data_IF_324807840224
#
_entry.id   IF_324807840224
#
_cell.length_a   1.000
_cell.length_b   1.000
_cell.length_c   1.000
_cell.angle_alpha   90.00
_cell.angle_beta   90.00
_cell.angle_gamma   90.00
#
_symmetry.space_group_name_H-M   'P 1'
#
loop_
_entity.id
_entity.type
_entity.pdbx_description
1 polymer ?
#
# COMPACT_ATOMS: atom_id res chain seq x y z
N UNK A 1 -2.63 -28.24 -7.88
CA UNK A 1 -0.81 -28.19 -8.26
C UNK A 1 -0.45 -27.37 -9.13
N UNK A 2 -0.28 -26.12 -8.84
CA UNK A 2 -0.01 -24.96 -10.05
C UNK A 2 1.58 -25.63 -10.27
N UNK A 3 2.02 -26.20 -11.41
CA UNK A 3 3.34 -26.35 -11.67
C UNK A 3 4.44 -25.11 -12.00
N UNK A 4 5.26 -24.57 -10.74
CA UNK A 4 6.07 -23.53 -10.80
C UNK A 4 6.50 -23.51 -11.95
N UNK A 5 6.42 -23.05 -13.06
CA UNK A 5 7.74 -22.68 -14.07
C UNK A 5 9.07 -22.02 -14.05
N UNK A 6 10.09 -22.43 -14.19
CA UNK A 6 11.18 -22.38 -13.87
C UNK A 6 11.61 -21.03 -14.62
N UNK A 7 11.94 -20.55 -13.59
CA UNK A 7 12.14 -19.16 -13.92
C UNK A 7 11.28 -17.81 -14.22
N UNK A 8 10.11 -18.14 -13.52
CA UNK A 8 9.34 -16.50 -13.11
C UNK A 8 8.92 -16.18 -11.62
N UNK A 9 9.32 -15.05 -11.09
CA UNK A 9 8.67 -14.75 -9.35
C UNK A 9 7.51 -15.49 -9.13
N UNK A 10 7.55 -15.34 -7.69
CA UNK A 10 6.83 -16.48 -7.20
C UNK A 10 5.62 -15.22 -6.92
N UNK A 11 4.25 -15.66 -6.78
CA UNK A 11 3.31 -15.10 -6.56
C UNK A 11 3.21 -14.30 -5.17
N UNK A 12 3.08 -13.39 -4.94
CA UNK A 12 3.35 -12.46 -3.60
C UNK A 12 1.49 -11.71 -3.39
N UNK A 13 0.31 -12.28 -3.74
CA UNK A 13 -0.71 -11.98 -3.76
C UNK A 13 -1.51 -12.64 -4.69
N UNK A 14 -2.53 -13.38 -4.18
CA UNK A 14 -3.72 -14.51 -5.52
C UNK A 14 -4.76 -13.82 -4.73
N UNK A 15 -6.15 -13.50 -5.13
CA UNK A 15 -7.22 -13.74 -5.21
C UNK A 15 -7.87 -15.04 -6.21
N UNK A 16 -8.63 -16.18 -5.16
CA UNK A 16 -9.08 -17.01 -5.90
C UNK A 16 -10.88 -16.81 -5.30
N UNK A 17 -11.93 -16.33 -6.07
CA UNK A 17 -13.53 -16.42 -6.67
C UNK A 17 -13.67 -15.37 -5.21
N UNK A 18 -12.90 -14.45 -4.62
CA UNK A 18 -13.18 -13.57 -3.51
C UNK A 18 -15.28 -12.80 -3.87
N UNK A 19 -15.66 -13.11 -3.08
CA UNK A 19 -16.82 -12.05 -2.64
C UNK A 19 -17.17 -11.65 -1.77
N UNK A 20 -17.61 -10.51 -1.58
CA UNK A 20 -18.10 -9.68 -0.38
C UNK A 20 -19.20 -8.94 -0.70
N UNK A 21 -20.45 -9.40 0.27
CA UNK A 21 -21.70 -9.21 0.18
C UNK A 21 -21.61 -8.00 1.76
N UNK A 22 -22.58 -7.30 1.60
CA UNK A 22 -22.96 -6.30 3.00
C UNK A 22 -24.70 -6.19 3.09
N UNK A 23 -24.81 -6.94 4.00
CA UNK A 23 -26.22 -6.67 4.54
C UNK A 23 -26.44 -5.15 4.63
N UNK A 24 -27.83 -5.03 4.03
CA UNK A 24 -28.11 -3.64 4.18
C UNK A 24 -29.96 -3.51 4.03
N UNK A 25 -30.08 -2.30 4.66
CA UNK A 25 -31.88 -2.44 5.04
C UNK A 25 -32.54 -2.49 3.91
N UNK A 26 -33.17 -3.36 3.68
CA UNK A 26 -33.99 -3.57 2.54
C UNK A 26 -33.16 -4.62 1.33
N UNK A 27 -31.92 -5.70 2.07
CA UNK A 27 -31.31 -6.30 1.05
C UNK A 27 -29.71 -6.22 1.30
N UNK A 28 -29.57 -6.67 0.47
CA UNK A 28 -27.60 -7.35 0.37
C UNK A 28 -27.54 -6.14 -1.00
N UNK A 29 -25.79 -5.57 -0.69
CA UNK A 29 -24.87 -4.78 -1.96
C UNK A 29 -23.78 -6.32 -1.62
N UNK A 30 -23.71 -6.40 -3.15
CA UNK A 30 -22.33 -7.12 -3.77
C UNK A 30 -21.56 -6.23 -3.91
N UNK A 31 -20.25 -6.35 -2.53
CA UNK A 31 -19.32 -4.96 -3.17
C UNK A 31 -18.01 -5.84 -3.91
N UNK A 32 -17.92 -7.12 -3.56
CA UNK A 32 -17.20 -7.74 -4.90
C UNK A 32 -17.90 -8.90 -5.04
N UNK A 33 -17.27 -9.16 -6.26
CA UNK A 33 -17.99 -10.53 -6.76
C UNK A 33 -16.72 -11.22 -7.73
N UNK A 34 -16.88 -12.70 -7.29
CA UNK A 34 -16.20 -13.63 -7.72
C UNK A 34 -14.86 -13.31 -8.65
N UNK A 35 -13.86 -12.18 -7.48
CA UNK A 35 -12.93 -11.69 -7.64
C UNK A 35 -11.54 -12.76 -8.14
N UNK A 36 -10.93 -13.06 -9.39
CA UNK A 36 -9.85 -13.76 -8.97
C UNK A 36 -8.83 -12.71 -10.01
N UNK A 37 -7.16 -12.79 -9.51
CA UNK A 37 -6.39 -12.04 -9.94
C UNK A 37 -5.22 -12.49 -8.98
N UNK A 38 -3.75 -12.31 -9.83
CA UNK A 38 -2.10 -12.97 -9.36
C UNK A 38 -1.80 -11.58 -9.41
N UNK A 39 -0.70 -11.32 -8.26
CA UNK A 39 0.17 -10.15 -8.70
C UNK A 39 1.95 -10.96 -7.62
N UNK A 40 2.62 -11.16 -9.05
CA UNK A 40 4.07 -11.36 -8.38
C UNK A 40 4.33 -10.61 -7.38
N UNK A 41 5.75 -11.18 -7.28
CA UNK A 41 6.56 -10.45 -6.28
C UNK A 41 7.57 -9.84 -7.70
N UNK A 42 7.42 -8.32 -7.26
CA UNK A 42 8.13 -7.21 -7.50
C UNK A 42 7.52 -6.35 -8.94
N UNK A 43 6.30 -6.64 -8.82
CA UNK A 43 5.28 -6.43 -10.28
C UNK A 43 5.33 -5.39 -10.07
N UNK A 44 4.37 -4.27 -10.39
CA UNK A 44 3.70 -2.95 -10.33
C UNK A 44 1.98 -3.28 -10.74
N UNK A 45 1.44 -3.42 -10.08
CA UNK A 45 -0.45 -3.93 -10.75
C UNK A 45 -1.66 -3.02 -10.66
N UNK A 46 -1.83 -2.87 -11.39
CA UNK A 46 -2.97 -1.87 -11.50
C UNK A 46 -3.70 -2.10 -11.76
N UNK A 47 -4.97 -2.05 -10.41
CA UNK A 47 -6.70 -1.90 -10.44
C UNK A 47 -7.52 -0.39 -10.67
N UNK A 48 -8.05 -0.43 -12.08
CA UNK A 48 -9.15 -0.26 -12.14
C UNK A 48 -10.44 0.04 -11.88
N UNK A 49 -10.85 0.72 -11.82
CA UNK A 49 -12.62 0.68 -11.46
C UNK A 49 -13.34 2.23 -11.14
N UNK A 50 -14.31 2.19 -11.61
CA UNK A 50 -15.55 3.29 -11.68
C UNK A 50 -15.51 3.39 -9.63
N UNK A 51 -15.56 4.70 -9.38
CA UNK A 51 -15.58 5.29 -7.58
C UNK A 51 -16.47 4.50 -7.44
N UNK A 52 -16.55 3.42 -6.27
CA UNK A 52 -17.49 2.36 -5.47
C UNK A 52 -16.63 1.84 -4.21
N UNK A 53 -17.69 1.19 -3.66
CA UNK A 53 -17.37 -0.02 -2.53
C UNK A 53 -16.56 -1.03 -2.75
N UNK A 54 -16.34 -1.12 -4.15
CA UNK A 54 -15.62 -2.51 -4.49
C UNK A 54 -13.89 -2.16 -4.21
N UNK A 55 -13.14 -1.04 -4.39
CA UNK A 55 -11.94 -0.96 -4.38
C UNK A 55 -11.59 -1.13 -2.91
N UNK A 56 -11.95 -0.19 -2.62
CA UNK A 56 -11.88 0.20 -0.80
C UNK A 56 -12.26 -1.11 0.02
N UNK A 57 -13.10 -1.94 -0.23
CA UNK A 57 -13.73 -3.35 -0.16
C UNK A 57 -12.19 -4.41 -0.23
N UNK A 58 -11.89 -4.42 -1.30
CA UNK A 58 -10.76 -5.39 -1.59
C UNK A 58 -9.49 -5.08 -0.79
N UNK A 59 -9.23 -3.99 -0.75
CA UNK A 59 -7.84 -3.59 0.27
C UNK A 59 -7.97 -3.98 1.74
N UNK A 60 -9.42 -3.84 1.91
CA UNK A 60 -9.64 -4.03 2.95
C UNK A 60 -9.73 -5.49 3.67
N UNK A 61 -10.01 -6.17 2.56
CA UNK A 61 -10.21 -8.00 2.92
C UNK A 61 -9.01 -8.04 2.53
N UNK A 62 -7.83 -7.29 2.18
CA UNK A 62 -6.23 -8.32 1.74
C UNK A 62 -5.92 -7.64 2.90
N UNK A 63 -6.29 -6.35 3.80
CA UNK A 63 -5.65 -6.09 4.85
C UNK A 63 -6.05 -6.82 6.95
N UNK A 64 -7.55 -7.56 6.23
CA UNK A 64 -7.83 -8.21 7.02
C UNK A 64 -8.70 -6.80 8.15
N UNK A 65 -8.99 -5.70 7.66
CA UNK A 65 -9.90 -4.91 8.62
C UNK A 65 -11.51 -5.44 7.83
N UNK A 66 -11.54 -6.15 7.01
CA UNK A 66 -12.68 -7.05 6.57
C UNK A 66 -12.55 -8.62 6.22
N UNK A 67 -13.53 -9.25 6.36
CA UNK A 67 -13.22 -10.71 5.77
C UNK A 67 -14.26 -10.91 4.92
N UNK A 68 -14.10 -11.31 3.53
CA UNK A 68 -14.43 -11.94 2.65
C UNK A 68 -15.54 -12.58 3.28
N UNK A 69 -16.68 -13.00 2.57
CA UNK A 69 -17.66 -13.85 2.46
C UNK A 69 -17.34 -15.34 2.20
N UNK A 70 -16.91 -14.99 0.50
CA UNK A 70 -16.34 -16.19 0.33
C UNK A 70 -14.85 -16.01 -0.48
N UNK A 71 -14.08 -16.96 -0.58
CA UNK A 71 -12.93 -17.10 -1.55
C UNK A 71 -12.33 -17.01 -0.72
N UNK A 72 -10.70 -17.26 -1.19
CA UNK A 72 -9.31 -17.13 -0.49
C UNK A 72 -8.96 -16.07 -1.02
N UNK A 73 -7.91 -15.01 -0.05
CA UNK A 73 -7.12 -14.70 -0.47
C UNK A 73 -5.82 -15.03 0.27
N UNK A 74 -4.75 -14.93 -0.67
CA UNK A 74 -3.55 -15.57 -0.10
C UNK A 74 -2.46 -14.43 -0.78
N UNK A 75 -1.54 -14.31 0.42
CA UNK A 75 -0.21 -13.53 0.64
C UNK A 75 0.63 -14.53 1.27
N UNK A 76 1.85 -14.20 0.04
CA UNK A 76 2.88 -15.14 -0.21
C UNK A 76 2.36 -16.95 0.03
N UNK A 77 1.29 -17.35 -0.15
CA UNK A 77 0.76 -18.43 0.09
C UNK A 77 -0.20 -18.76 1.18
N UNK A 78 0.11 -18.02 2.43
CA UNK A 78 -1.11 -18.22 3.58
C UNK A 78 -2.39 -17.01 3.22
N UNK A 79 -3.83 -17.84 3.75
CA UNK A 79 -4.53 -17.68 3.12
C UNK A 79 -5.03 -16.75 4.57
N UNK A 80 -5.64 -15.28 4.14
CA UNK A 80 -5.49 -13.78 5.48
C UNK A 80 -6.72 -14.19 5.85
N UNK A 81 -8.01 -14.83 6.09
CA UNK A 81 -8.64 -15.39 6.92
C UNK A 81 -8.41 -16.12 7.86
N UNK A 82 -7.69 -16.90 7.98
CA UNK A 82 -7.04 -18.01 8.41
C UNK A 82 -6.04 -17.45 9.35
N UNK A 83 -5.37 -16.79 9.01
CA UNK A 83 -4.23 -16.32 9.94
C UNK A 83 -4.39 -15.76 11.31
N UNK A 84 -3.92 -16.43 12.17
CA UNK A 84 -4.11 -16.24 13.80
C UNK A 84 -3.08 -14.50 14.06
N UNK A 85 -3.83 -13.67 15.11
CA UNK A 85 -3.44 -13.09 15.56
C UNK A 85 -1.98 -12.09 15.17
N UNK A 86 -0.86 -13.37 15.82
CA UNK A 86 0.09 -13.18 15.68
C UNK A 86 0.67 -13.02 13.89
N UNK A 87 0.45 -13.71 13.37
CA UNK A 87 0.60 -13.67 11.45
C UNK A 87 -0.10 -12.95 10.58
N UNK A 88 -0.92 -12.21 11.43
CA UNK A 88 -1.83 -10.85 10.95
C UNK A 88 -0.88 -9.61 11.21
N UNK A 89 -0.35 -9.85 12.56
CA UNK A 89 0.65 -8.84 12.87
C UNK A 89 1.87 -8.62 11.62
N UNK A 90 2.76 -10.07 11.65
CA UNK A 90 3.72 -9.89 10.64
C UNK A 90 3.14 -9.63 9.38
N UNK A 91 1.75 -10.23 8.66
CA UNK A 91 1.60 -9.95 7.89
C UNK A 91 1.48 -8.32 7.72
N UNK A 92 0.78 -7.94 8.37
CA UNK A 92 0.69 -6.08 7.92
C UNK A 92 2.25 -5.64 8.50
N UNK A 93 2.82 -5.99 8.91
CA UNK A 93 4.48 -5.04 8.64
C UNK A 93 4.97 -5.37 7.21
N UNK A 94 4.30 -6.38 6.38
CA UNK A 94 4.84 -6.70 5.02
C UNK A 94 4.18 -5.91 4.01
N UNK A 95 2.62 -5.48 4.18
CA UNK A 95 2.17 -4.99 3.22
C UNK A 95 2.02 -3.56 3.97
N UNK A 96 2.12 -2.50 3.64
CA UNK A 96 1.84 -1.27 3.85
C UNK A 96 1.12 -0.27 2.64
N UNK A 97 0.70 0.31 3.57
CA UNK A 97 -0.70 1.06 2.67
C UNK A 97 -0.68 2.58 2.76
N UNK A 98 -0.92 3.33 1.52
CA UNK A 98 -0.76 5.05 1.37
C UNK A 98 -2.02 4.89 0.73
N UNK A 99 -2.70 6.09 1.36
CA UNK A 99 -3.79 7.11 1.37
C UNK A 99 -3.87 7.86 0.39
N UNK A 100 -5.19 8.10 -0.42
CA UNK A 100 -5.69 9.51 -0.67
C UNK A 100 -5.74 10.86 0.32
N UNK A 101 -5.94 10.45 1.08
CA UNK A 101 -5.66 11.79 2.72
C UNK A 101 -4.27 11.00 3.40
N UNK A 102 -3.15 11.49 3.29
CA UNK A 102 -1.88 11.30 3.78
C UNK A 102 -2.07 10.96 4.91
N UNK A 103 -2.95 11.19 5.67
CA UNK A 103 -2.88 10.83 7.16
C UNK A 103 -1.64 10.91 8.56
N UNK A 104 -0.97 11.88 8.00
CA UNK A 104 -0.13 12.71 8.87
C UNK A 104 -0.27 12.36 10.59
N UNK A 105 0.49 12.91 11.08
CA UNK A 105 0.67 13.12 12.16
C UNK A 105 0.78 14.51 12.24
N UNK A 106 0.12 15.35 12.26
CA UNK A 106 -0.04 17.15 11.85
C UNK A 106 0.68 18.11 12.86
N UNK A 107 1.11 17.70 13.92
CA UNK A 107 1.53 17.85 15.01
C UNK A 107 2.57 17.81 15.28
N UNK A 108 3.09 16.79 14.74
CA UNK A 108 4.68 15.96 14.32
C UNK A 108 5.43 16.28 13.12
N UNK A 109 6.92 16.31 13.54
CA UNK A 109 7.64 16.51 12.33
C UNK A 109 8.03 15.60 11.33
N UNK A 110 7.99 16.27 10.08
CA UNK A 110 8.00 14.95 9.22
C UNK A 110 8.99 13.91 9.57
N UNK A 111 10.33 13.99 10.16
CA UNK A 111 11.09 12.93 10.14
C UNK A 111 10.57 12.01 11.58
N UNK A 112 9.64 12.52 12.29
CA UNK A 112 8.75 11.80 13.41
C UNK A 112 7.54 11.19 12.78
N UNK A 113 6.73 11.67 11.66
CA UNK A 113 5.61 10.79 11.25
C UNK A 113 6.65 9.31 10.53
N UNK A 114 8.29 9.74 9.77
CA UNK A 114 8.26 8.74 9.48
C UNK A 114 9.02 7.52 10.09
N UNK A 115 9.44 8.09 11.44
CA UNK A 115 10.05 7.47 12.60
C UNK A 115 8.92 6.47 13.45
N UNK A 116 7.32 7.18 13.32
CA UNK A 116 6.51 6.56 14.41
C UNK A 116 6.37 4.85 14.12
N UNK A 117 6.13 4.37 12.65
CA UNK A 117 5.93 2.53 12.85
C UNK A 117 6.86 2.36 13.44
N UNK A 118 8.50 2.68 13.27
CA UNK A 118 9.04 2.09 13.63
C UNK A 118 9.18 2.15 15.53
N UNK A 119 8.65 3.35 16.15
CA UNK A 119 9.19 3.77 17.19
C UNK A 119 8.00 2.34 18.38
N UNK A 120 6.56 2.25 17.37
CA UNK A 120 6.07 1.42 17.71
C UNK A 120 6.29 0.08 17.79
N UNK A 121 7.49 -0.49 17.49
CA UNK A 121 7.74 -1.86 17.56
C UNK A 121 8.67 -1.78 18.15
N UNK A 122 9.30 -1.25 18.61
CA UNK A 122 10.21 -1.04 19.64
C UNK A 122 11.86 -1.13 18.94
N UNK A 123 11.73 -0.19 17.61
CA UNK A 123 12.97 -0.36 16.85
C UNK A 123 14.06 0.94 17.58
N UNK A 124 15.64 0.43 18.25
CA UNK A 124 16.15 1.29 19.15
C UNK A 124 16.42 2.46 18.14
N UNK A 125 16.43 3.39 18.76
CA UNK A 125 16.78 4.77 18.50
C UNK A 125 17.45 5.54 17.33
N UNK A 126 18.64 4.37 17.45
CA UNK A 126 20.09 4.84 16.34
C UNK A 126 19.76 4.14 15.12
N UNK A 127 19.19 3.16 15.06
CA UNK A 127 18.33 2.36 13.59
C UNK A 127 17.48 3.21 13.19
N UNK A 128 16.45 3.66 14.02
CA UNK A 128 15.22 4.53 13.36
C UNK A 128 16.28 6.16 12.92
N UNK A 129 17.25 6.69 13.27
CA UNK A 129 17.43 8.09 12.84
C UNK A 129 18.23 7.48 11.39
N UNK A 130 19.34 6.63 11.81
CA UNK A 130 19.56 6.04 10.35
C UNK A 130 18.77 5.69 8.97
N UNK A 131 17.91 5.21 9.56
CA UNK A 131 16.61 4.71 8.47
C UNK A 131 15.77 5.93 7.94
N UNK A 132 15.33 6.82 8.91
CA UNK A 132 14.72 8.27 9.03
C UNK A 132 15.75 9.11 7.32
N UNK A 133 17.00 8.99 8.22
CA UNK A 133 17.89 9.51 7.11
C UNK A 133 17.71 9.09 5.71
N UNK A 134 17.98 7.78 5.43
CA UNK A 134 17.73 7.09 4.08
C UNK A 134 16.38 7.33 3.53
N UNK A 135 15.40 7.40 4.15
CA UNK A 135 14.03 7.55 3.61
C UNK A 135 14.08 8.94 3.07
N UNK A 136 14.63 9.44 4.21
CA UNK A 136 14.02 11.12 3.87
C UNK A 136 14.85 11.35 1.85
N UNK A 137 16.39 10.53 2.01
CA UNK A 137 16.89 10.90 0.62
C UNK A 137 16.09 9.59 -0.47
N UNK A 138 15.17 9.33 -0.24
CA UNK A 138 14.56 8.34 -0.75
C UNK A 138 13.85 9.20 -1.29
N UNK A 139 12.69 9.99 -0.78
CA UNK A 139 11.51 10.60 -1.38
C UNK A 139 12.14 12.08 -1.54
N UNK A 140 13.31 12.53 -1.66
CA UNK A 140 14.00 14.11 -1.86
C UNK A 140 13.55 15.09 -0.91
N UNK A 141 13.30 14.48 0.36
CA UNK A 141 13.30 15.19 1.69
C UNK A 141 13.67 15.51 3.12
N UNK A 142 14.90 16.00 2.48
CA UNK A 142 16.14 15.83 2.84
C UNK A 142 16.04 17.29 4.11
N UNK A 143 16.24 18.48 3.06
CA UNK A 143 16.03 19.29 3.99
C UNK A 143 14.62 19.82 4.65
N UNK A 144 13.66 18.92 4.85
CA UNK A 144 12.30 19.20 5.42
C UNK A 144 12.07 18.01 6.48
N UNK A 145 12.76 17.96 7.29
CA UNK A 145 12.91 16.05 8.05
C UNK A 145 12.47 17.40 9.59
N UNK A 146 12.68 18.64 9.68
CA UNK A 146 12.03 19.31 10.76
C UNK A 146 10.70 20.10 10.31
N UNK A 147 10.38 20.07 9.49
CA UNK A 147 9.14 20.96 8.88
C UNK A 147 7.90 20.03 9.41
N UNK A 148 6.91 20.58 9.47
CA UNK A 148 5.18 20.18 10.18
C UNK A 148 4.32 19.85 8.44
N UNK A 149 3.63 18.93 8.86
CA UNK A 149 3.02 18.63 7.62
C UNK A 149 2.08 19.55 7.01
N UNK A 150 1.53 21.41 7.88
CA UNK A 150 0.80 22.03 7.70
C UNK A 150 1.86 22.84 6.70
N UNK A 151 3.60 22.54 6.86
CA UNK A 151 4.33 23.10 6.05
C UNK A 151 4.43 23.10 4.72
N UNK A 152 3.78 21.74 4.52
CA UNK A 152 4.29 21.04 2.76
C UNK A 152 3.34 21.23 1.61
N UNK A 153 3.64 21.33 0.36
CA UNK A 153 2.62 20.72 -0.30
C UNK A 153 1.92 19.43 -0.10
N UNK A 154 1.08 19.50 -1.36
CA UNK A 154 0.28 17.87 -1.14
C UNK A 154 1.05 17.00 -1.60
N UNK A 155 2.04 17.23 -2.54
CA UNK A 155 2.88 16.11 -3.02
C UNK A 155 3.87 15.77 -1.93
N UNK A 156 4.40 16.73 -1.15
CA UNK A 156 5.52 16.62 -0.33
C UNK A 156 4.92 15.90 0.86
N UNK A 157 3.42 16.02 1.21
CA UNK A 157 3.14 15.22 2.23
C UNK A 157 2.82 14.03 1.50
N UNK A 158 2.56 13.51 0.37
CA UNK A 158 2.05 12.03 -0.15
C UNK A 158 3.98 11.36 -0.34
N UNK A 159 4.83 12.55 -0.26
CA UNK A 159 6.14 11.86 -0.31
C UNK A 159 6.77 11.67 1.41
N UNK A 160 6.24 12.08 2.29
CA UNK A 160 5.98 11.58 3.82
C UNK A 160 5.24 10.58 3.87
N UNK A 161 4.10 10.46 3.78
CA UNK A 161 3.92 9.20 3.51
C UNK A 161 4.26 8.17 2.92
N UNK A 162 4.59 8.24 1.93
CA UNK A 162 5.32 7.05 1.07
C UNK A 162 6.57 6.83 2.19
N UNK A 163 7.73 7.71 2.45
CA UNK A 163 8.73 7.14 3.35
C UNK A 163 8.12 6.51 4.34
N UNK A 164 7.07 7.32 5.15
CA UNK A 164 6.55 6.70 6.50
C UNK A 164 5.68 4.96 6.45
N UNK A 165 5.46 4.76 4.86
CA UNK A 165 4.92 3.36 4.46
C UNK A 165 6.06 2.39 4.45
N UNK A 166 7.11 3.01 3.71
CA UNK A 166 8.53 2.31 3.47
C UNK A 166 9.29 2.10 4.96
N UNK A 167 8.96 2.68 5.66
CA UNK A 167 9.93 3.03 7.76
C UNK A 167 9.88 0.93 8.15
N UNK A 168 8.89 0.25 7.61
CA UNK A 168 8.53 -1.23 7.67
C UNK A 168 9.23 -2.07 6.95
N UNK A 169 9.77 -1.68 6.62
CA UNK A 169 10.23 -2.68 4.69
C UNK A 169 9.32 -3.60 4.67
N UNK A 170 8.65 -3.13 3.95
CA UNK A 170 7.14 -4.01 3.94
C UNK A 170 7.97 -4.59 2.36
N UNK A 171 7.58 -5.55 1.90
CA UNK A 171 7.19 -6.62 0.64
C UNK A 171 6.34 -5.76 -0.55
N UNK A 172 5.30 -5.52 0.03
CA UNK A 172 3.97 -4.87 -0.40
C UNK A 172 3.80 -3.35 -0.56
N UNK A 173 3.41 -2.36 -1.39
CA UNK A 173 2.81 -1.28 -0.97
C UNK A 173 1.50 -1.71 -1.84
N UNK A 174 0.40 -0.45 -1.14
CA UNK A 174 -1.59 -1.13 -1.46
C UNK A 174 -1.05 0.64 -1.86
N UNK A 175 -1.49 1.52 -2.95
CA UNK A 175 -1.64 2.63 -3.08
C UNK A 175 -3.09 2.57 -3.19
N UNK A 176 -4.13 3.01 -2.52
CA UNK A 176 -5.72 3.59 -2.56
C UNK A 176 -5.67 5.13 -3.22
N UNK A 177 -5.68 5.59 -4.38
CA UNK A 177 -6.01 6.55 -4.75
C UNK A 177 -5.04 7.17 -4.56
N UNK A 178 -3.82 7.47 -4.23
CA UNK A 178 -2.84 8.09 -3.65
C UNK A 178 -2.11 9.38 -4.75
N UNK A 179 -2.51 9.75 -5.58
CA UNK A 179 -2.54 10.35 -6.48
C UNK A 179 -3.90 11.10 -6.72
N UNK A 180 -5.09 10.96 -6.85
CA UNK A 180 -6.21 11.31 -6.77
C UNK A 180 -6.55 13.07 -6.59
N UNK A 181 -5.65 13.27 -5.29
CA UNK A 181 -5.48 14.84 -4.50
C UNK A 181 -4.66 15.89 -5.12
N UNK A 182 -4.19 15.26 -6.17
CA UNK A 182 -2.85 15.71 -6.95
C UNK A 182 -2.66 16.48 -8.10
N UNK A 183 -2.11 17.17 -8.37
CA UNK A 183 -2.13 18.22 -10.07
C UNK A 183 -1.77 16.95 -11.05
N UNK A 184 -1.59 17.15 -12.22
CA UNK A 184 -1.25 16.04 -13.16
C UNK A 184 0.22 16.37 -12.87
N UNK A 185 1.21 17.47 -12.76
CA UNK A 185 2.55 17.02 -12.79
C UNK A 185 3.14 16.88 -11.45
N UNK A 186 2.33 16.98 -10.47
CA UNK A 186 3.08 16.09 -8.84
C UNK A 186 2.49 14.57 -9.06
N UNK A 187 1.00 14.24 -9.66
CA UNK A 187 0.88 12.97 -9.93
C UNK A 187 2.04 12.21 -10.43
N UNK A 188 2.52 12.75 -12.10
CA UNK A 188 3.60 12.46 -12.46
C UNK A 188 5.21 12.17 -11.77
N UNK A 189 5.36 12.81 -10.66
CA UNK A 189 6.52 12.90 -9.87
C UNK A 189 6.50 11.86 -8.94
N UNK A 190 4.86 11.72 -8.85
CA UNK A 190 4.58 10.64 -6.83
C UNK A 190 5.07 9.24 -8.22
N UNK A 191 4.62 8.60 -9.31
CA UNK A 191 4.31 7.69 -10.07
C UNK A 191 5.78 7.33 -10.60
N UNK A 192 6.81 8.43 -11.11
CA UNK A 192 8.14 7.62 -11.03
C UNK A 192 8.74 7.43 -9.50
N UNK A 193 8.29 8.32 -8.71
CA UNK A 193 9.09 7.67 -7.29
C UNK A 193 8.39 6.39 -6.53
N UNK A 194 7.51 6.04 -7.19
CA UNK A 194 6.85 4.68 -7.11
C UNK A 194 7.68 3.70 -7.98
N UNK A 195 8.11 4.57 -9.44
CA UNK A 195 8.74 2.93 -10.21
C UNK A 195 10.04 2.83 -9.65
N UNK A 196 10.77 4.22 -9.14
CA UNK A 196 12.28 4.30 -8.84
C UNK A 196 12.16 2.68 -7.40
N UNK A 197 11.16 3.30 -6.35
CA UNK A 197 11.29 2.41 -5.21
C UNK A 197 10.79 0.86 -5.88
N UNK A 198 10.01 0.38 -6.87
CA UNK A 198 9.95 -0.91 -6.93
C UNK A 198 11.42 -0.87 -7.71
N UNK A 199 11.46 -0.72 -8.61
CA UNK A 199 12.99 -1.29 -9.34
C UNK A 199 14.18 -1.02 -8.16
N UNK A 200 14.18 0.25 -7.72
CA UNK A 200 15.61 -0.26 -6.57
C UNK A 200 15.68 -1.19 -5.18
N UNK A 201 14.37 -1.14 -4.76
CA UNK A 201 14.08 -2.32 -3.70
C UNK A 201 13.46 -3.04 -3.56
N UNK A 202 12.98 -3.39 -4.66
CA UNK A 202 12.27 -4.95 -4.80
C UNK A 202 10.84 -5.03 -4.73
N UNK A 203 10.07 -3.70 -4.01
CA UNK A 203 9.05 -3.98 -3.70
C UNK A 203 7.62 -4.00 -4.81
N UNK A 204 6.90 -4.68 -4.55
CA UNK A 204 5.44 -4.68 -5.20
C UNK A 204 4.52 -3.80 -4.86
N UNK A 205 4.04 -3.58 -5.82
CA UNK A 205 3.16 -1.99 -6.06
C UNK A 205 2.41 -2.92 -6.13
N UNK A 206 1.21 -2.19 -5.61
CA UNK A 206 -0.66 -2.52 -6.02
C UNK A 206 -1.43 -0.93 -6.16
N UNK A 207 -1.43 -0.42 -7.49
CA UNK A 207 -2.05 0.99 -7.57
C UNK A 207 -3.21 0.69 -7.56
N UNK A 208 -4.37 1.50 -7.02
CA UNK A 208 -6.09 1.23 -7.26
C UNK A 208 -5.99 2.57 -7.62
N UNK A 209 -6.82 3.23 -8.94
CA UNK A 209 -7.25 4.42 -9.10
C UNK A 209 -8.43 4.37 -10.09
N UNK A 210 -9.50 4.83 -9.94
CA UNK A 210 -10.23 5.67 -11.02
C UNK A 210 -9.48 6.02 -12.62
N UNK A 211 -8.84 6.33 -12.27
CA UNK A 211 -7.69 6.92 -13.57
C UNK A 211 -7.24 6.68 -14.10
N UNK A 212 -7.77 6.43 -15.44
CA UNK A 212 -6.79 5.62 -16.71
C UNK A 212 -5.32 6.09 -16.98
N UNK A 213 -4.98 7.48 -16.90
CA UNK A 213 -3.88 7.39 -17.34
C UNK A 213 -2.79 7.40 -16.01
N UNK A 214 -2.89 7.12 -15.10
CA UNK A 214 -2.26 6.72 -13.93
C UNK A 214 -1.86 5.09 -14.22
N UNK A 215 -2.57 4.39 -14.69
CA UNK A 215 -2.57 3.12 -14.72
C UNK A 215 -1.40 2.86 -15.79
N UNK A 216 -1.94 3.58 -17.64
CA UNK A 216 -1.41 3.91 -18.53
C UNK A 216 0.08 4.33 -18.10
N UNK A 217 0.97 4.87 -16.87
CA UNK A 217 1.80 5.64 -16.68
C UNK A 217 2.78 4.74 -16.19
N UNK A 218 2.14 3.77 -15.03
CA UNK A 218 2.83 2.97 -14.06
C UNK A 218 2.74 1.85 -14.25
N UNK A 219 2.10 1.16 -14.66
CA UNK A 219 2.12 -0.52 -15.16
C UNK A 219 2.70 -0.84 -16.74
#
# INVERSE_FOLDING_TARGET
QTLKQPGQPPMQIELQNVKKVYPVTGGEVVALDNISLKIRKGDIFGIIGLSGAGKSTLIRCVNRLDTPTEGKILIDGQNVPDMSKQQLRQMRRKVSMIFQQFNLLMQQTVAKNIAYPMECIGVPRAKINARVKELLEVVGLESKAKAYPAQLSGGQRQRVAIARALASDPEVLLCDEATSALDPMTTQAILRLLQKINREMGITIVVITHEMAVIRQIC
#
